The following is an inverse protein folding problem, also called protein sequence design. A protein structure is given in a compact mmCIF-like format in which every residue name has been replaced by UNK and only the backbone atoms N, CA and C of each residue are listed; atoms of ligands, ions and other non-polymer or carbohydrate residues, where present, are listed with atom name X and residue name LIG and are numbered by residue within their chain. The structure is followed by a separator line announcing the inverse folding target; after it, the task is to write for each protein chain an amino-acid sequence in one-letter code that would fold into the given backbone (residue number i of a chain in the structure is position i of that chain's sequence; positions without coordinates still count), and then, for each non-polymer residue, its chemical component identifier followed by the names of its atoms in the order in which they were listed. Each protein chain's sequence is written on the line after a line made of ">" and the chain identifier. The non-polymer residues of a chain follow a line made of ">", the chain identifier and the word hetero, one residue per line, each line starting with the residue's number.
data_IF_339509507210
#
_entry.id   IF_339509507210
#
_cell.length_a   1.000
_cell.length_b   1.000
_cell.length_c   1.000
_cell.angle_alpha   90.00
_cell.angle_beta   90.00
_cell.angle_gamma   90.00
#
_symmetry.space_group_name_H-M   'P 1'
#
loop_
_entity.id
_entity.type
_entity.pdbx_description
1 polymer ?
#
# COMPACT_ATOMS: atom_id res chain seq x y z
N UNK A 1 -7.13 -61.48 6.83
CA UNK A 1 -6.00 -60.94 7.96
C UNK A 1 -5.61 -59.42 8.36
N UNK A 2 -5.91 -58.98 8.79
CA UNK A 2 -5.60 -57.66 10.07
C UNK A 2 -6.17 -57.12 10.37
N UNK A 3 -6.64 -57.21 12.02
CA UNK A 3 -7.77 -56.51 12.90
C UNK A 3 -7.60 -54.80 13.16
N UNK A 4 -8.55 -54.57 12.93
CA UNK A 4 -9.61 -53.20 13.49
C UNK A 4 -9.09 -53.13 15.20
N UNK A 5 -8.44 -51.53 15.47
CA UNK A 5 -8.12 -51.38 16.63
C UNK A 5 -9.00 -49.97 16.52
N UNK A 6 -10.46 -49.80 17.08
CA UNK A 6 -10.79 -48.58 17.31
C UNK A 6 -11.54 -48.41 19.03
N UNK A 7 -10.33 -47.55 19.60
CA UNK A 7 -11.13 -47.38 21.04
C UNK A 7 -11.14 -45.10 21.14
N UNK A 8 -11.79 -44.75 20.97
CA UNK A 8 -13.10 -44.70 22.43
C UNK A 8 -12.70 -43.96 23.28
N UNK A 9 -12.36 -42.75 23.45
CA UNK A 9 -12.20 -42.03 24.78
C UNK A 9 -12.85 -40.49 23.84
N UNK A 10 -13.79 -39.69 25.04
CA UNK A 10 -14.31 -39.77 26.33
C UNK A 10 -14.97 -38.99 26.34
N UNK A 11 -16.27 -38.82 26.35
CA UNK A 11 -17.09 -37.57 26.79
C UNK A 11 -17.32 -37.07 28.15
N UNK A 12 -16.77 -36.17 28.80
CA UNK A 12 -16.54 -35.30 29.59
C UNK A 12 -17.14 -34.31 29.11
N UNK A 13 -18.82 -34.04 29.85
CA UNK A 13 -19.34 -33.16 29.85
C UNK A 13 -19.39 -32.15 31.30
N UNK A 14 -20.05 -30.99 31.32
CA UNK A 14 -20.34 -30.43 32.40
C UNK A 14 -19.76 -28.59 32.38
N UNK A 15 -20.33 -27.60 31.84
CA UNK A 15 -21.50 -26.77 32.36
C UNK A 15 -20.86 -25.94 33.34
N UNK A 16 -21.03 -25.01 32.86
CA UNK A 16 -21.77 -23.58 33.64
C UNK A 16 -21.13 -22.94 34.73
N UNK A 17 -20.75 -22.08 34.86
CA UNK A 17 -21.25 -20.94 36.26
C UNK A 17 -20.64 -19.22 35.40
N UNK A 18 -21.28 -18.21 35.01
CA UNK A 18 -22.04 -17.23 35.73
C UNK A 18 -20.94 -16.52 36.40
N UNK A 19 -20.62 -15.44 35.64
CA UNK A 19 -19.91 -14.17 36.33
C UNK A 19 -20.65 -12.54 36.05
N UNK A 20 -21.52 -12.67 36.70
CA UNK A 20 -22.36 -11.00 36.96
C UNK A 20 -21.97 -10.25 37.94
N UNK A 21 -21.41 -9.53 38.16
CA UNK A 21 -20.94 -9.04 39.49
C UNK A 21 -20.70 -7.35 38.89
N UNK A 22 -21.91 -6.72 38.99
CA UNK A 22 -22.63 -5.95 40.20
C UNK A 22 -21.42 -4.69 40.86
N UNK A 23 -22.25 -3.67 40.81
CA UNK A 23 -21.79 -1.99 41.08
C UNK A 23 -21.47 -2.01 42.50
N UNK A 24 -20.64 -1.37 42.55
CA UNK A 24 -20.72 -0.81 44.23
C UNK A 24 -21.15 0.86 43.91
N UNK A 25 -21.69 1.77 44.40
CA UNK A 25 -21.65 2.62 44.58
C UNK A 25 -20.87 3.22 46.06
N UNK A 26 -19.56 4.08 45.76
CA UNK A 26 -19.38 5.36 46.69
C UNK A 26 -19.85 6.82 46.23
N UNK A 27 -20.79 7.03 47.37
CA UNK A 27 -21.32 8.75 47.17
C UNK A 27 -19.92 9.41 47.90
N UNK A 28 -19.75 10.59 47.17
CA UNK A 28 -19.26 11.95 48.23
C UNK A 28 -18.89 12.84 47.08
N UNK A 29 -19.53 13.75 46.88
CA UNK A 29 -19.32 15.24 46.24
C UNK A 29 -18.55 16.53 46.43
N UNK A 30 -18.48 16.99 45.64
CA UNK A 30 -17.19 18.48 46.07
C UNK A 30 -18.18 19.26 44.47
N UNK A 31 -18.83 20.13 44.98
CA UNK A 31 -19.29 21.31 43.51
C UNK A 31 -18.07 22.10 43.51
N UNK A 32 -18.11 22.20 42.14
CA UNK A 32 -17.33 23.33 41.21
C UNK A 32 -18.34 23.55 40.05
N UNK A 33 -18.93 24.75 40.43
CA UNK A 33 -19.57 25.52 39.34
C UNK A 33 -18.50 25.89 38.56
N UNK A 34 -18.81 26.08 37.17
CA UNK A 34 -18.46 26.54 35.83
C UNK A 34 -19.72 26.30 34.57
N UNK A 35 -20.47 27.14 34.06
CA UNK A 35 -20.91 28.05 32.68
C UNK A 35 -20.46 27.20 31.25
N UNK A 36 -21.73 27.23 30.81
CA UNK A 36 -21.92 27.29 29.28
C UNK A 36 -21.40 28.01 28.52
N UNK A 37 -20.61 27.75 27.78
CA UNK A 37 -20.18 28.25 26.45
C UNK A 37 -19.59 27.08 25.64
N UNK A 38 -20.36 26.39 24.58
CA UNK A 38 -20.84 27.07 23.16
C UNK A 38 -19.71 27.03 21.99
N UNK A 39 -19.89 26.62 21.45
CA UNK A 39 -19.16 26.31 20.02
C UNK A 39 -17.74 25.60 19.95
N UNK A 40 -17.67 24.61 19.33
CA UNK A 40 -16.80 23.86 18.23
C UNK A 40 -16.98 23.16 17.64
N UNK A 41 -17.84 23.20 16.65
CA UNK A 41 -18.13 22.14 15.69
C UNK A 41 -17.33 22.34 14.94
N UNK A 42 -16.89 21.34 13.96
CA UNK A 42 -15.94 21.02 12.61
C UNK A 42 -14.42 21.20 12.85
N UNK A 43 -13.83 20.30 12.97
CA UNK A 43 -12.64 20.43 11.89
C UNK A 43 -13.04 18.73 10.97
N UNK A 44 -13.57 18.61 10.51
CA UNK A 44 -13.66 17.62 9.49
C UNK A 44 -12.51 17.49 8.20
N UNK A 45 -11.99 16.79 8.08
CA UNK A 45 -10.95 16.82 7.05
C UNK A 45 -11.12 17.92 5.94
N UNK A 46 -10.71 18.96 5.25
CA UNK A 46 -11.32 19.74 4.59
C UNK A 46 -10.91 18.80 3.23
N UNK A 47 -11.94 18.60 2.59
CA UNK A 47 -11.60 17.69 1.02
C UNK A 47 -10.73 19.18 0.38
N UNK A 48 -9.82 18.36 -0.22
CA UNK A 48 -8.51 19.00 -0.76
C UNK A 48 -9.71 19.48 -1.80
N UNK A 49 -9.64 20.82 -2.36
CA UNK A 49 -10.42 21.45 -3.41
C UNK A 49 -9.17 21.63 -3.92
N UNK A 50 -9.48 20.96 -5.78
CA UNK A 50 -8.70 20.56 -6.69
C UNK A 50 -7.63 21.63 -7.12
N UNK A 51 -7.57 22.61 -5.99
CA UNK A 51 -7.00 24.19 -7.06
C UNK A 51 -5.03 23.79 -5.93
N UNK A 52 -5.81 23.46 -5.32
CA UNK A 52 -4.01 22.90 -4.34
C UNK A 52 -3.37 21.71 -4.73
N UNK A 53 -3.96 20.54 -5.57
CA UNK A 53 -3.79 19.32 -5.75
C UNK A 53 -2.69 19.99 -7.25
N UNK A 54 -3.19 20.69 -7.85
CA UNK A 54 -2.62 21.39 -9.15
C UNK A 54 -1.29 21.78 -8.95
N UNK A 55 -1.97 22.64 -8.21
CA UNK A 55 -0.21 23.87 -7.52
C UNK A 55 0.81 22.54 -7.24
N UNK A 56 0.37 22.00 -6.56
CA UNK A 56 1.12 20.47 -5.83
C UNK A 56 1.79 19.67 -6.72
N UNK A 57 1.15 19.01 -7.82
CA UNK A 57 1.63 18.64 -8.69
C UNK A 57 3.05 19.05 -9.92
N UNK A 58 2.86 20.62 -10.03
CA UNK A 58 3.83 21.28 -10.74
C UNK A 58 5.28 21.24 -9.85
N UNK A 59 4.87 21.44 -8.58
CA UNK A 59 5.95 21.90 -7.25
C UNK A 59 6.77 20.39 -7.50
N UNK A 60 5.99 19.20 -7.47
CA UNK A 60 6.47 18.10 -7.51
C UNK A 60 7.30 17.42 -8.67
N UNK A 61 6.76 17.63 -9.75
CA UNK A 61 7.47 17.59 -11.12
C UNK A 61 8.65 18.41 -10.66
N UNK A 62 8.34 19.69 -11.33
CA UNK A 62 9.90 20.39 -11.12
C UNK A 62 10.16 19.88 -9.77
N UNK A 63 10.42 19.50 -8.84
CA UNK A 63 11.45 19.55 -7.65
C UNK A 63 12.34 18.08 -8.45
N UNK A 64 11.30 17.14 -8.87
CA UNK A 64 12.12 16.01 -9.17
C UNK A 64 12.58 15.74 -10.95
N UNK A 65 12.26 16.77 -11.48
CA UNK A 65 13.55 17.09 -12.90
C UNK A 65 14.45 18.24 -12.57
N UNK A 66 14.35 18.60 -10.98
CA UNK A 66 16.19 19.20 -10.40
C UNK A 66 16.36 17.91 -9.99
N UNK A 67 16.58 16.94 -9.59
CA UNK A 67 17.29 16.00 -8.96
C UNK A 67 16.78 16.00 -7.26
N UNK A 68 15.94 17.22 -7.02
CA UNK A 68 15.28 17.09 -5.29
C UNK A 68 14.82 15.46 -4.82
N UNK A 69 15.23 14.72 -4.01
CA UNK A 69 14.80 14.49 -3.56
C UNK A 69 13.26 14.30 -2.92
N UNK A 70 12.02 13.88 -2.68
CA UNK A 70 10.62 14.10 -2.31
C UNK A 70 10.23 12.61 -1.33
N UNK A 71 9.35 12.69 -0.69
CA UNK A 71 8.79 12.01 -0.05
C UNK A 71 7.48 12.87 -0.11
N UNK A 72 6.03 11.68 -0.18
CA UNK A 72 5.00 11.66 -0.88
C UNK A 72 4.36 10.28 0.23
N UNK A 73 3.16 10.97 0.76
CA UNK A 73 2.18 10.24 1.31
C UNK A 73 0.54 11.03 1.29
N UNK A 74 0.39 9.31 0.61
CA UNK A 74 -1.16 8.95 0.24
C UNK A 74 -2.01 8.34 0.79
N UNK A 75 -3.15 8.13 0.73
CA UNK A 75 -4.00 6.97 1.18
C UNK A 75 -4.73 6.28 -0.22
N UNK A 76 -4.44 4.92 -0.03
CA UNK A 76 -5.13 4.20 -1.26
C UNK A 76 -6.46 3.33 -0.25
N UNK A 77 -7.64 3.74 -1.10
CA UNK A 77 -8.99 2.94 -0.20
C UNK A 77 -9.51 2.24 -1.39
N UNK A 78 -9.75 0.67 -0.48
CA UNK A 78 -10.59 -0.25 -1.28
C UNK A 78 -11.57 -0.73 -0.15
N UNK A 79 -12.32 -1.75 -0.84
CA UNK A 79 -13.25 -2.23 -0.07
C UNK A 79 -12.97 -3.59 1.39
N UNK A 80 -11.48 -3.11 2.07
CA UNK A 80 -11.25 -3.62 2.98
C UNK A 80 -10.80 -2.81 3.89
N UNK A 81 -10.79 -1.04 3.24
CA UNK A 81 -10.36 -0.04 4.03
C UNK A 81 -9.33 0.84 3.35
N UNK A 82 -8.92 1.95 4.12
CA UNK A 82 -7.81 2.67 3.37
C UNK A 82 -6.39 2.24 3.74
N UNK A 83 -5.31 2.36 2.83
CA UNK A 83 -4.16 1.82 3.26
C UNK A 83 -3.08 3.12 3.11
N UNK A 84 -2.07 3.46 3.89
CA UNK A 84 -1.52 4.27 3.64
C UNK A 84 -0.20 4.23 2.83
N UNK A 85 0.07 5.04 1.94
CA UNK A 85 1.33 4.81 1.21
C UNK A 85 2.41 6.06 1.12
N UNK A 86 3.60 5.52 1.23
CA UNK A 86 4.44 6.49 1.54
C UNK A 86 5.99 6.04 0.42
N UNK A 87 5.62 7.16 -0.99
CA UNK A 87 6.88 7.10 -2.22
C UNK A 87 7.84 8.27 -2.05
N UNK A 88 9.05 7.72 -1.88
CA UNK A 88 10.02 8.66 -2.19
C UNK A 88 10.49 8.46 -3.85
N UNK A 89 11.40 9.73 -4.41
CA UNK A 89 11.51 9.83 -5.41
C UNK A 89 12.82 10.64 -5.83
N UNK A 90 13.51 10.23 -6.48
CA UNK A 90 14.81 10.94 -6.83
C UNK A 90 15.46 11.12 -8.06
N UNK A 91 14.88 11.84 -9.19
CA UNK A 91 15.21 11.82 -10.70
C UNK A 91 14.13 10.59 -10.92
N UNK A 92 14.94 9.44 -11.29
CA UNK A 92 14.28 8.62 -12.07
C UNK A 92 13.85 7.32 -10.73
N UNK A 93 14.71 7.46 -9.70
CA UNK A 93 14.52 6.33 -8.77
C UNK A 93 13.34 6.66 -7.85
N UNK A 94 12.65 5.29 -7.75
CA UNK A 94 11.27 5.94 -6.51
C UNK A 94 11.32 4.65 -5.31
N UNK A 95 10.54 4.87 -4.45
CA UNK A 95 10.76 3.43 -3.83
C UNK A 95 9.33 4.23 -3.10
N UNK A 96 8.78 3.03 -2.82
CA UNK A 96 7.34 2.73 -2.11
C UNK A 96 7.51 1.54 -0.91
N UNK A 97 6.73 2.46 -0.17
CA UNK A 97 6.45 1.21 1.14
C UNK A 97 4.93 1.83 1.22
N UNK A 98 4.69 0.38 1.84
CA UNK A 98 3.16 0.28 1.66
C UNK A 98 2.83 -0.36 3.02
N UNK A 99 2.25 -0.05 4.34
CA UNK A 99 2.13 -0.83 5.32
C UNK A 99 0.74 -1.13 5.15
N UNK A 100 0.31 -2.37 5.31
CA UNK A 100 -0.59 -3.65 4.99
C UNK A 100 -0.90 -4.25 6.23
N UNK A 101 -1.57 -3.50 7.39
CA UNK A 101 -1.43 -3.98 8.82
C UNK A 101 -0.03 -4.31 9.51
N UNK A 102 0.27 -5.46 9.50
CA UNK A 102 1.33 -6.00 10.32
C UNK A 102 2.66 -6.36 8.71
N UNK A 103 2.04 -6.20 8.03
CA UNK A 103 3.14 -6.58 6.97
C UNK A 103 3.67 -5.19 5.87
N UNK A 104 4.90 -5.13 5.96
CA UNK A 104 5.36 -3.29 5.39
C UNK A 104 5.44 -4.27 3.92
N UNK A 105 4.90 -4.02 2.50
CA UNK A 105 5.62 -4.48 1.43
C UNK A 105 6.50 -3.13 1.05
N UNK A 106 8.48 -3.29 0.11
CA UNK A 106 8.76 -2.52 -0.22
C UNK A 106 9.01 -2.79 -1.82
N UNK A 107 8.89 -1.77 -2.21
CA UNK A 107 9.06 -1.82 -3.96
C UNK A 107 10.18 -0.33 -4.07
N UNK A 108 11.33 -1.06 -5.08
CA UNK A 108 12.33 -0.13 -5.39
C UNK A 108 12.67 -0.10 -7.16
N UNK A 109 12.70 1.43 -7.37
CA UNK A 109 12.91 0.77 -9.06
C UNK A 109 14.15 2.05 -9.19
N UNK A 110 15.18 1.32 -9.87
CA UNK A 110 16.07 2.12 -9.92
C UNK A 110 16.98 2.79 -10.72
N UNK A 111 15.96 2.76 -11.91
CA UNK A 111 15.99 3.54 -13.08
C UNK A 111 16.17 2.36 -14.54
N UNK A 112 16.27 1.03 -14.05
CA UNK A 112 15.97 -0.63 -15.45
C UNK A 112 15.08 -1.06 -14.57
N UNK A 113 15.26 -1.20 -13.42
CA UNK A 113 14.96 -2.82 -12.86
C UNK A 113 14.00 -2.25 -11.38
N UNK A 114 12.41 -2.52 -11.41
CA UNK A 114 11.86 -2.51 -10.28
C UNK A 114 12.05 -3.84 -9.24
N UNK A 115 12.15 -3.58 -8.40
CA UNK A 115 11.88 -4.34 -7.22
C UNK A 115 11.29 -4.64 -6.28
N UNK A 116 10.40 -5.91 -5.65
CA UNK A 116 9.75 -5.41 -4.67
C UNK A 116 9.85 -6.59 -3.67
N UNK A 117 9.22 -6.07 -2.21
CA UNK A 117 9.69 -7.65 -1.12
C UNK A 117 8.69 -7.52 -0.55
N UNK A 118 8.28 -8.45 0.91
CA UNK A 118 8.26 -7.75 1.92
C UNK A 118 8.78 -7.73 2.82
N UNK A 119 9.03 -6.97 4.07
CA UNK A 119 9.77 -7.07 4.86
C UNK A 119 9.92 -8.39 6.02
N UNK A 120 10.74 -8.33 6.21
CA UNK A 120 11.24 -9.50 7.11
C UNK A 120 11.39 -11.19 6.06
N UNK A 121 10.71 -10.89 4.48
CA UNK A 121 11.01 -12.03 3.86
C UNK A 121 12.68 -12.00 3.24
N UNK A 122 12.76 -13.30 2.77
CA UNK A 122 14.16 -13.32 2.03
C UNK A 122 14.19 -13.34 0.57
N UNK A 123 12.40 -13.55 0.07
CA UNK A 123 12.64 -13.70 -0.98
C UNK A 123 11.79 -12.40 -1.91
N UNK A 124 11.97 -11.86 -3.34
CA UNK A 124 11.29 -10.82 -3.43
C UNK A 124 11.03 -11.29 -5.34
N UNK A 125 10.46 -10.15 -5.37
CA UNK A 125 10.41 -10.13 -6.88
C UNK A 125 11.42 -9.56 -7.82
N UNK A 126 11.32 -9.65 -8.93
CA UNK A 126 11.85 -8.15 -10.01
C UNK A 126 11.74 -8.23 -11.30
N UNK A 127 11.26 -7.31 -11.92
CA UNK A 127 10.92 -7.17 -13.54
C UNK A 127 12.13 -6.16 -14.01
N UNK A 128 12.57 -6.27 -14.91
CA UNK A 128 13.54 -4.86 -15.64
C UNK A 128 11.88 -4.44 -16.76
N UNK A 129 12.48 -2.78 -16.75
CA UNK A 129 11.26 -2.26 -17.28
C UNK A 129 11.51 -2.62 -18.85
N UNK A 130 12.75 -3.16 -19.58
CA UNK A 130 12.39 -3.34 -20.98
C UNK A 130 11.85 -4.33 -21.36
N UNK A 131 11.34 -5.66 -20.07
CA UNK A 131 10.74 -6.76 -19.87
C UNK A 131 8.85 -6.11 -20.02
N UNK A 132 8.57 -5.37 -19.09
CA UNK A 132 7.32 -4.60 -19.49
C UNK A 132 7.12 -3.79 -20.64
N UNK A 133 8.45 -2.90 -20.84
CA UNK A 133 8.32 -2.29 -22.60
C UNK A 133 8.23 -3.11 -23.96
N UNK A 134 7.90 -4.45 -23.43
CA UNK A 134 8.23 -6.14 -24.36
C UNK A 134 6.91 -6.82 -24.44
N UNK A 135 5.84 -6.34 -23.20
CA UNK A 135 5.09 -7.57 -23.10
C UNK A 135 4.66 -5.90 -24.29
N UNK A 136 3.34 -6.64 -24.98
CA UNK A 136 2.31 -5.61 -25.29
C UNK A 136 0.84 -5.62 -24.26
N UNK A 137 1.11 -4.93 -23.35
CA UNK A 137 -0.29 -4.87 -22.50
C UNK A 137 -1.10 -3.63 -22.67
N UNK A 138 -0.86 -3.38 -24.02
CA UNK A 138 -1.42 -1.86 -24.59
C UNK A 138 -2.74 -1.70 -24.28
N UNK A 139 -3.66 -2.79 -23.86
CA UNK A 139 -4.87 -2.79 -24.19
C UNK A 139 -5.85 -3.64 -23.40
N UNK A 140 -5.73 -4.35 -22.66
CA UNK A 140 -6.65 -5.54 -22.14
C UNK A 140 -6.38 -5.29 -20.33
N UNK A 141 -5.70 -5.16 -19.57
CA UNK A 141 -5.50 -5.28 -18.29
C UNK A 141 -5.86 -3.70 -17.85
N UNK A 142 -5.97 -3.06 -18.50
CA UNK A 142 -6.08 -1.70 -17.53
C UNK A 142 -7.88 -1.31 -17.45
N UNK A 143 -8.78 -2.36 -17.79
CA UNK A 143 -10.15 -2.21 -17.43
C UNK A 143 -10.91 -2.67 -15.72
N UNK A 144 -10.07 -3.21 -15.20
CA UNK A 144 -10.35 -3.92 -14.30
C UNK A 144 -9.25 -4.12 -12.51
N UNK A 145 -8.56 -3.17 -12.80
CA UNK A 145 -7.54 -2.78 -11.69
C UNK A 145 -7.72 -0.86 -11.80
N UNK A 146 -8.87 -1.11 -11.05
CA UNK A 146 -8.99 0.53 -10.17
C UNK A 146 -8.30 0.68 -9.33
N UNK A 147 -7.10 1.68 -9.63
CA UNK A 147 -6.11 1.77 -8.49
C UNK A 147 -4.58 1.89 -8.73
N UNK A 148 -4.01 0.40 -9.92
CA UNK A 148 -3.06 1.30 -10.56
C UNK A 148 -2.44 1.96 -11.31
N UNK A 149 -1.09 2.24 -11.23
CA UNK A 149 -0.52 3.41 -11.87
C UNK A 149 -0.45 2.59 -13.26
N UNK A 150 -1.20 3.24 -14.26
CA UNK A 150 -0.57 2.37 -15.64
C UNK A 150 0.86 3.19 -15.88
N UNK A 151 1.35 1.92 -16.31
CA UNK A 151 2.92 2.43 -17.01
C UNK A 151 2.59 2.53 -18.49
N UNK A 152 2.41 3.93 -18.75
CA UNK A 152 2.36 4.22 -20.57
C UNK A 152 3.64 5.02 -21.05
N UNK A 153 4.76 4.30 -21.68
CA UNK A 153 6.09 5.33 -22.00
C UNK A 153 5.63 6.67 -22.31
N UNK A 154 4.54 7.12 -22.72
CA UNK A 154 4.72 8.40 -23.21
C UNK A 154 4.22 9.84 -22.19
N UNK A 155 3.90 9.07 -21.16
CA UNK A 155 3.37 10.33 -19.89
C UNK A 155 4.06 9.74 -18.55
N UNK A 156 4.99 8.84 -18.57
CA UNK A 156 5.62 8.26 -16.96
C UNK A 156 5.95 9.02 -16.22
N UNK A 157 5.38 10.53 -15.47
CA UNK A 157 6.13 11.23 -14.86
C UNK A 157 5.73 10.88 -13.46
N UNK A 158 6.17 10.27 -12.38
CA UNK A 158 5.71 9.92 -11.07
C UNK A 158 4.97 10.71 -10.97
N UNK A 159 4.78 12.11 -10.70
CA UNK A 159 3.65 13.36 -10.71
C UNK A 159 2.55 12.56 -11.36
N UNK A 160 2.22 12.27 -12.50
CA UNK A 160 1.21 12.20 -12.98
C UNK A 160 0.60 11.01 -12.35
N UNK A 161 1.23 9.85 -12.19
CA UNK A 161 1.50 8.62 -11.24
C UNK A 161 0.42 9.06 -10.00
N UNK A 162 0.75 9.64 -9.12
CA UNK A 162 0.05 10.52 -8.04
C UNK A 162 -1.16 11.42 -8.71
N UNK A 163 -1.60 11.77 -9.81
CA UNK A 163 -3.00 12.72 -9.93
C UNK A 163 -4.16 12.13 -9.20
N UNK A 164 -4.30 11.25 -9.31
CA UNK A 164 -5.29 10.28 -8.81
C UNK A 164 -5.22 9.88 -7.16
N UNK A 165 -4.18 10.22 -6.45
CA UNK A 165 -4.10 9.56 -4.97
C UNK A 165 -4.44 10.87 -3.89
N UNK A 166 -5.88 9.76 -2.99
CA UNK A 166 -6.25 11.14 -2.16
C UNK A 166 -5.30 11.34 -1.13
N UNK A 167 -5.78 12.07 -0.25
CA UNK A 167 -4.87 12.70 0.77
C UNK A 167 -2.99 13.21 0.71
N UNK A 168 -2.94 13.57 -0.79
CA UNK A 168 -1.45 13.49 -0.67
C UNK A 168 -1.13 14.27 -0.85
N UNK A 169 -0.02 14.16 0.39
CA UNK A 169 0.91 15.62 0.85
C UNK A 169 2.19 15.18 0.28
N UNK A 170 2.97 16.21 -0.71
CA UNK A 170 4.36 15.98 -0.37
C UNK A 170 5.15 16.93 -0.03
N UNK A 171 6.45 16.19 0.30
CA UNK A 171 7.41 17.42 1.06
C UNK A 171 8.85 17.15 0.53
N UNK A 172 9.83 17.87 0.52
CA UNK A 172 11.46 17.58 0.62
C UNK A 172 12.02 16.66 1.20
N UNK A 173 12.28 15.76 0.55
CA UNK A 173 13.11 14.52 1.36
C UNK A 173 14.34 14.57 2.14
N UNK A 174 15.26 14.34 3.26
CA UNK A 174 16.27 14.29 3.36
C UNK A 174 17.21 12.99 2.59
N UNK A 175 17.86 12.51 3.94
CA UNK A 175 18.53 11.25 2.89
C UNK A 175 17.32 10.07 2.77
N UNK A 176 17.41 9.30 1.37
CA UNK A 176 16.76 7.90 1.16
C UNK A 176 17.23 7.21 0.52
N UNK A 177 17.31 6.12 1.22
CA UNK A 177 17.72 4.87 1.13
C UNK A 177 17.24 3.96 0.02
N UNK A 178 17.65 4.00 -1.51
CA UNK A 178 17.46 3.30 -2.74
C UNK A 178 18.09 1.82 -2.71
N UNK A 179 18.92 1.34 -1.52
CA UNK A 179 20.05 0.29 -1.71
C UNK A 179 18.76 -1.05 -2.15
N UNK A 180 18.91 -1.91 -2.66
CA UNK A 180 18.31 -3.28 -2.77
C UNK A 180 19.17 -4.18 -1.45
N UNK A 181 18.34 -4.86 -0.50
CA UNK A 181 19.02 -5.88 0.55
C UNK A 181 19.69 -6.90 -0.23
N UNK A 182 20.92 -7.19 -0.67
CA UNK A 182 22.23 -8.52 -0.78
C UNK A 182 21.19 -10.02 -0.29
N UNK A 183 20.56 -10.13 0.73
CA UNK A 183 20.29 -11.04 1.45
C UNK A 183 18.95 -11.37 0.59
N UNK A 184 18.02 -10.97 0.31
CA UNK A 184 17.11 -11.11 -0.57
C UNK A 184 17.20 -11.27 -2.07
N UNK A 185 16.84 -13.02 -2.09
CA UNK A 185 16.33 -13.44 -3.85
C UNK A 185 15.79 -13.35 -3.87
N UNK A 186 15.62 -12.83 -5.86
CA UNK A 186 14.54 -12.00 -6.52
C UNK A 186 14.16 -12.63 -7.57
N UNK A 187 12.93 -12.99 -7.45
CA UNK A 187 12.87 -13.74 -8.89
C UNK A 187 12.32 -12.87 -10.01
N UNK A 188 12.87 -13.31 -10.95
CA UNK A 188 12.30 -12.80 -12.42
C UNK A 188 10.58 -12.69 -12.76
N UNK A 189 10.50 -12.03 -12.82
CA UNK A 189 8.83 -11.96 -12.90
C UNK A 189 8.76 -12.21 -14.83
N UNK A 190 9.08 -11.93 -15.50
CA UNK A 190 9.35 -11.45 -17.08
C UNK A 190 9.28 -12.61 -17.94
N UNK A 191 9.78 -13.49 -17.53
CA UNK A 191 9.29 -15.15 -17.95
C UNK A 191 8.29 -15.51 -17.70
N UNK A 192 7.80 -15.46 -16.73
CA UNK A 192 6.64 -15.66 -16.50
C UNK A 192 5.56 -14.99 -17.06
N UNK A 193 5.90 -13.93 -17.34
CA UNK A 193 4.59 -12.77 -18.17
C UNK A 193 4.42 -13.20 -19.41
N UNK A 194 5.75 -13.45 -19.99
CA UNK A 194 6.15 -13.85 -21.85
C UNK A 194 5.33 -15.06 -21.58
N UNK A 195 5.63 -16.01 -21.19
CA UNK A 195 4.80 -17.47 -20.95
C UNK A 195 3.21 -17.15 -20.81
N UNK A 196 2.46 -16.12 -20.17
CA UNK A 196 1.30 -16.05 -20.16
C UNK A 196 0.94 -15.20 -21.52
N UNK A 197 1.61 -14.15 -21.48
CA UNK A 197 1.25 -13.91 -23.18
C UNK A 197 0.92 -14.98 -24.61
N UNK A 198 2.00 -15.33 -24.47
CA UNK A 198 2.32 -17.07 -25.58
C UNK A 198 0.80 -17.85 -25.30
N UNK A 199 0.36 -17.58 -23.94
CA UNK A 199 -0.78 -18.55 -24.13
C UNK A 199 -2.09 -18.02 -24.66
N UNK A 200 -2.28 -16.41 -24.16
CA UNK A 200 -3.40 -16.04 -24.67
C UNK A 200 -2.62 -15.49 -26.74
N UNK A 201 -1.66 -15.13 -26.74
CA UNK A 201 -2.02 -15.25 -27.95
C UNK A 201 -2.15 -16.68 -29.13
N UNK A 202 -2.12 -18.17 -28.58
CA UNK A 202 -2.69 -19.25 -28.56
C UNK A 202 -4.02 -19.87 -28.95
N UNK A 203 -4.38 -18.90 -27.77
CA UNK A 203 -6.23 -19.46 -27.38
C UNK A 203 -6.77 -18.07 -28.63
N UNK A 204 -6.37 -16.84 -28.84
CA UNK A 204 -7.08 -16.31 -29.70
C UNK A 204 -6.92 -16.49 -31.73
N UNK A 205 -6.02 -17.51 -31.73
CA UNK A 205 -5.69 -18.18 -32.97
C UNK A 205 -6.42 -19.33 -33.64
#
# INVERSE_FOLDING_TARGET
>A
MKKVSLILGGLFLITVLAGCGKNEKSDSGEQVDLKLAKESAESLPKEDTGENKSGMMEKLKNSISKGKKMKCTYKISDENGATEVTTYAQGEKYKTEVNLGQMKTVSVFDGDVMYSWSAGQKVGTKMAMDCINSLDIKNEATKEADGEASLNKDDDNFADALSGAENLNCEDAGDVDFSIPDDIKFSDQCEMLKSQQKILENLNK
#
